data_IF_531744442315
#
_entry.id   IF_531744442315
#
_cell.length_a   1.000
_cell.length_b   1.000
_cell.length_c   1.000
_cell.angle_alpha   90.00
_cell.angle_beta   90.00
_cell.angle_gamma   90.00
#
_symmetry.space_group_name_H-M   'P 1'
#
loop_
_entity.id
_entity.type
_entity.pdbx_description
1 polymer ?
#
# COMPACT_ATOMS: atom_id res chain seq x y z
N UNK A 1 34.26 -5.62 -58.75
CA UNK A 1 34.18 -7.19 -58.72
C UNK A 1 36.04 -7.57 -58.34
N UNK A 2 35.69 -8.60 -58.05
CA UNK A 2 36.94 -9.43 -56.90
C UNK A 2 36.42 -9.50 -55.35
N UNK A 3 35.79 -10.29 -55.19
CA UNK A 3 35.98 -11.51 -54.45
C UNK A 3 37.27 -12.19 -53.78
N UNK A 4 37.48 -13.19 -52.66
CA UNK A 4 36.40 -13.76 -52.11
C UNK A 4 36.63 -14.08 -50.82
N UNK A 5 36.19 -15.08 -49.73
CA UNK A 5 36.93 -16.12 -48.80
C UNK A 5 37.53 -14.88 -47.26
N UNK A 6 36.52 -15.29 -46.26
CA UNK A 6 36.36 -17.01 -45.36
C UNK A 6 37.62 -17.62 -44.76
N UNK A 7 38.10 -17.92 -43.26
CA UNK A 7 37.95 -18.63 -42.80
C UNK A 7 38.16 -18.88 -40.85
N UNK A 8 37.58 -19.45 -40.40
CA UNK A 8 37.31 -19.50 -38.87
C UNK A 8 38.59 -20.02 -37.88
N UNK A 9 38.82 -20.00 -36.71
CA UNK A 9 38.77 -20.75 -35.47
C UNK A 9 39.44 -20.36 -34.65
N UNK A 10 39.08 -20.37 -33.08
CA UNK A 10 38.18 -21.19 -32.69
C UNK A 10 39.27 -20.65 -30.98
N UNK A 11 38.74 -20.86 -29.93
CA UNK A 11 39.12 -21.05 -28.79
C UNK A 11 38.06 -20.17 -27.62
N UNK A 12 36.70 -21.41 -26.89
CA UNK A 12 35.85 -21.16 -26.45
C UNK A 12 36.48 -22.04 -24.69
N UNK A 13 37.00 -20.99 -24.18
CA UNK A 13 37.14 -21.58 -22.82
C UNK A 13 35.75 -22.03 -21.71
N UNK A 14 35.47 -23.40 -22.01
CA UNK A 14 34.82 -23.63 -21.06
C UNK A 14 35.10 -23.97 -19.67
N UNK A 15 35.09 -22.76 -18.52
CA UNK A 15 35.65 -23.45 -16.91
C UNK A 15 34.08 -23.84 -16.44
N UNK A 16 34.21 -24.77 -16.02
CA UNK A 16 33.22 -25.86 -14.91
C UNK A 16 33.35 -25.04 -13.72
N UNK A 17 31.92 -23.98 -13.65
CA UNK A 17 31.70 -23.64 -12.32
C UNK A 17 30.32 -24.70 -11.91
N UNK A 18 30.49 -24.73 -10.90
CA UNK A 18 29.37 -25.62 -9.54
C UNK A 18 28.66 -24.85 -9.03
N UNK A 19 28.16 -24.45 -9.20
CA UNK A 19 26.90 -23.23 -8.58
C UNK A 19 25.63 -24.28 -8.33
N UNK A 20 25.64 -24.86 -6.81
CA UNK A 20 24.25 -25.31 -6.20
C UNK A 20 23.67 -23.91 -5.96
N UNK A 21 22.50 -23.21 -6.30
CA UNK A 21 22.17 -22.26 -5.88
C UNK A 21 20.28 -22.15 -5.96
N UNK A 22 20.03 -23.27 -5.39
CA UNK A 22 18.07 -23.03 -5.80
C UNK A 22 17.96 -21.72 -5.11
N UNK A 23 17.54 -20.99 -6.28
CA UNK A 23 16.84 -19.64 -5.76
C UNK A 23 14.95 -19.83 -5.28
N UNK A 24 15.52 -20.02 -3.95
CA UNK A 24 14.27 -19.26 -3.32
C UNK A 24 14.13 -18.23 -4.00
N UNK A 25 12.92 -17.77 -4.48
CA UNK A 25 12.13 -16.81 -5.09
C UNK A 25 11.22 -16.93 -3.76
N UNK A 26 11.42 -16.36 -3.12
CA UNK A 26 10.31 -15.55 -2.06
C UNK A 26 9.51 -14.63 -2.48
N UNK A 27 8.23 -15.12 -3.12
CA UNK A 27 7.37 -14.53 -3.74
C UNK A 27 6.93 -13.24 -2.42
N UNK A 28 7.75 -12.25 -2.64
CA UNK A 28 6.92 -10.95 -1.78
C UNK A 28 5.89 -10.66 -3.07
N UNK A 29 4.85 -10.40 -2.48
CA UNK A 29 3.48 -10.03 -3.56
C UNK A 29 3.65 -8.74 -4.16
N UNK A 30 4.14 -8.51 -5.30
CA UNK A 30 4.17 -7.32 -5.91
C UNK A 30 3.48 -7.24 -6.92
N UNK A 31 2.92 -6.61 -6.78
CA UNK A 31 1.60 -6.01 -8.05
C UNK A 31 2.87 -5.57 -9.28
N UNK A 32 3.01 -5.81 -10.18
CA UNK A 32 3.16 -5.33 -11.42
C UNK A 32 2.10 -5.49 -12.26
N UNK A 33 1.70 -3.65 -12.79
CA UNK A 33 0.87 -3.91 -13.89
C UNK A 33 1.97 -4.07 -15.56
N UNK A 34 1.85 -5.37 -16.12
CA UNK A 34 2.74 -5.54 -17.40
C UNK A 34 1.47 -4.73 -17.70
N UNK A 35 1.70 -4.40 -18.99
CA UNK A 35 0.96 -3.33 -19.53
C UNK A 35 0.54 -4.63 -21.29
N UNK A 36 -0.38 -6.04 -20.44
CA UNK A 36 -1.07 -6.72 -21.14
C UNK A 36 -2.38 -6.44 -20.66
N UNK A 37 -3.99 -6.39 -20.96
CA UNK A 37 -5.23 -6.64 -19.85
C UNK A 37 -4.78 -7.64 -19.09
N UNK A 38 -4.84 -6.97 -17.55
CA UNK A 38 -5.16 -7.84 -16.17
C UNK A 38 -6.36 -7.80 -16.07
N UNK A 39 -6.98 -8.55 -16.51
CA UNK A 39 -8.38 -8.72 -15.46
C UNK A 39 -8.96 -8.58 -14.24
N UNK A 40 -7.17 -8.82 -13.20
CA UNK A 40 -7.55 -7.75 -11.83
C UNK A 40 -7.68 -6.30 -11.53
N UNK A 41 -7.73 -5.65 -12.79
CA UNK A 41 -8.24 -4.51 -13.50
C UNK A 41 -10.13 -4.31 -13.49
N UNK A 42 -10.68 -5.73 -12.84
CA UNK A 42 -11.85 -5.40 -12.34
C UNK A 42 -11.99 -4.83 -11.10
N UNK A 43 -12.26 -3.22 -11.38
CA UNK A 43 -12.39 -2.47 -10.57
C UNK A 43 -13.28 -2.91 -9.15
N UNK A 44 -12.61 -3.67 -8.48
CA UNK A 44 -13.03 -4.10 -7.02
C UNK A 44 -14.01 -2.84 -6.82
N UNK A 45 -15.45 -3.30 -6.85
CA UNK A 45 -16.64 -2.79 -7.07
C UNK A 45 -16.27 -1.87 -5.37
N UNK A 46 -15.99 -0.38 -5.50
CA UNK A 46 -16.52 0.77 -4.47
C UNK A 46 -17.95 0.89 -4.64
N UNK A 47 -18.27 -0.17 -3.67
CA UNK A 47 -19.93 0.16 -3.20
C UNK A 47 -20.50 1.91 -3.45
N UNK A 48 -21.89 1.95 -3.80
CA UNK A 48 -22.46 3.21 -3.89
C UNK A 48 -22.15 4.01 -2.87
N UNK A 49 -22.01 3.54 -1.75
CA UNK A 49 -22.17 4.09 -0.36
C UNK A 49 -20.63 4.91 0.08
N UNK A 50 -19.70 3.74 -0.58
CA UNK A 50 -18.53 4.02 -0.34
C UNK A 50 -18.02 5.68 -1.45
N UNK A 51 -18.30 5.44 -2.40
CA UNK A 51 -18.63 5.90 -3.47
C UNK A 51 -18.67 7.73 -3.10
N UNK A 52 -20.10 7.71 -2.56
CA UNK A 52 -21.03 8.83 -1.91
C UNK A 52 -20.24 9.44 -0.55
N UNK A 53 -19.74 8.65 0.17
CA UNK A 53 -18.70 9.14 1.38
C UNK A 53 -17.84 10.09 1.19
N UNK A 54 -16.58 9.16 -0.01
CA UNK A 54 -15.33 9.44 -0.94
C UNK A 54 -16.05 11.13 -1.41
N UNK A 55 -17.22 11.04 -2.21
CA UNK A 55 -17.22 12.46 -2.58
C UNK A 55 -17.75 13.60 -1.73
N UNK A 56 -18.27 13.15 -0.27
CA UNK A 56 -18.64 14.05 0.63
C UNK A 56 -17.40 14.67 1.19
N UNK A 57 -16.29 13.43 1.44
CA UNK A 57 -15.26 14.01 2.37
C UNK A 57 -14.60 14.84 0.82
N UNK A 58 -14.60 14.37 -0.13
CA UNK A 58 -13.78 15.74 -1.07
C UNK A 58 -14.32 16.96 -1.30
N UNK A 59 -15.66 16.77 -1.31
CA UNK A 59 -16.78 18.57 -1.19
C UNK A 59 -16.03 18.98 0.31
N UNK A 60 -15.94 18.20 0.98
CA UNK A 60 -15.46 18.90 2.14
C UNK A 60 -14.03 19.88 2.35
N UNK A 61 -13.19 19.12 1.62
CA UNK A 61 -11.84 19.51 1.06
C UNK A 61 -10.79 18.38 1.71
N UNK A 62 -11.51 17.33 2.60
CA UNK A 62 -10.47 16.42 3.40
C UNK A 62 -9.53 15.16 3.50
N UNK A 63 -9.90 15.39 1.75
CA UNK A 63 -8.47 14.21 0.95
C UNK A 63 -7.48 15.03 0.24
N UNK A 64 -6.48 15.37 1.49
CA UNK A 64 -5.52 16.59 0.53
C UNK A 64 -4.73 15.16 0.15
N UNK A 65 -3.74 15.73 -0.78
CA UNK A 65 -2.85 14.86 -0.78
C UNK A 65 -1.22 15.00 -0.30
N UNK A 66 -0.83 13.99 0.44
CA UNK A 66 0.57 14.27 0.92
C UNK A 66 1.93 13.47 0.25
N UNK A 67 2.86 14.00 0.02
CA UNK A 67 4.07 13.38 -0.31
C UNK A 67 4.94 12.88 1.07
N UNK A 68 5.27 12.00 0.85
CA UNK A 68 5.97 11.11 2.03
C UNK A 68 7.35 10.21 1.60
N UNK A 69 8.47 10.75 2.04
CA UNK A 69 9.36 10.41 1.48
C UNK A 69 9.89 9.04 2.89
N UNK A 70 10.60 8.03 1.21
CA UNK A 70 11.46 6.83 2.30
C UNK A 70 12.83 7.40 3.39
N UNK A 71 13.12 7.14 3.29
CA UNK A 71 14.79 6.50 3.85
C UNK A 71 15.72 6.69 2.58
N UNK A 72 15.51 5.82 2.05
CA UNK A 72 15.97 5.13 0.87
C UNK A 72 15.94 6.23 -0.12
N UNK A 73 17.07 6.83 -0.59
CA UNK A 73 16.80 7.26 -1.63
C UNK A 73 15.98 7.21 -3.14
N UNK A 74 15.13 7.99 -3.92
CA UNK A 74 13.85 7.40 -4.88
C UNK A 74 13.11 6.50 -4.29
N UNK A 75 12.81 6.42 -3.24
CA UNK A 75 11.52 6.29 -2.74
C UNK A 75 10.27 7.36 -2.38
N UNK A 76 9.27 7.59 -2.62
CA UNK A 76 8.52 8.43 -2.57
C UNK A 76 7.17 8.21 -3.06
N UNK A 77 5.60 8.40 -2.12
CA UNK A 77 4.50 8.10 -1.98
C UNK A 77 4.15 9.54 -2.12
N UNK A 78 2.93 9.85 -3.10
CA UNK A 78 2.20 10.34 -3.02
C UNK A 78 0.41 9.61 -2.32
N UNK A 79 0.39 10.17 -1.17
CA UNK A 79 -0.65 9.64 -0.08
C UNK A 79 -1.89 10.30 0.16
N UNK A 80 -3.05 9.66 -0.48
CA UNK A 80 -3.89 10.44 0.14
C UNK A 80 -5.26 9.49 0.76
N UNK A 81 -5.77 10.22 2.30
CA UNK A 81 -6.76 9.75 2.97
C UNK A 81 -7.77 10.01 2.14
N UNK A 82 -8.78 9.16 2.06
CA UNK A 82 -9.96 9.21 1.08
C UNK A 82 -11.29 9.49 1.91
N UNK A 83 -11.56 8.31 3.07
CA UNK A 83 -12.04 8.29 3.91
C UNK A 83 -11.97 7.48 5.07
N UNK A 84 -12.78 7.66 6.20
CA UNK A 84 -12.69 7.53 7.36
C UNK A 84 -14.05 6.70 8.39
N UNK A 85 -14.32 5.52 8.05
CA UNK A 85 -15.78 4.92 8.59
C UNK A 85 -15.75 3.76 9.76
N UNK A 86 -16.62 3.52 9.93
CA UNK A 86 -16.96 2.42 10.40
C UNK A 86 -17.07 1.50 10.06
N UNK A 87 -16.43 -0.13 10.41
CA UNK A 87 -16.47 -1.20 9.81
C UNK A 87 -17.08 -2.39 10.52
N UNK A 88 -17.11 -3.38 10.03
CA UNK A 88 -16.88 -4.80 10.64
C UNK A 88 -15.72 -5.97 10.49
N UNK A 89 -15.00 -6.56 11.27
CA UNK A 89 -14.11 -7.67 10.95
C UNK A 89 -15.08 -8.95 9.88
N UNK A 90 -14.18 -9.39 9.10
CA UNK A 90 -15.14 -10.42 7.82
C UNK A 90 -14.07 -11.67 8.42
N UNK A 91 -12.64 -11.81 9.29
CA UNK A 91 -12.16 -13.03 8.89
C UNK A 91 -12.87 -13.74 10.54
N UNK A 92 -13.61 -13.74 11.25
CA UNK A 92 -14.05 -14.47 12.46
C UNK A 92 -13.33 -13.81 13.57
N UNK A 93 -12.47 -12.78 13.52
CA UNK A 93 -11.73 -11.97 14.84
C UNK A 93 -12.94 -10.91 15.39
N UNK A 94 -13.26 -10.74 16.91
CA UNK A 94 -13.99 -10.26 17.71
C UNK A 94 -13.55 -8.60 17.93
N UNK A 95 -14.64 -8.07 18.08
CA UNK A 95 -14.80 -6.53 18.32
C UNK A 95 -14.86 -6.72 19.71
N UNK A 96 -13.58 -6.55 20.70
CA UNK A 96 -13.75 -6.12 21.85
C UNK A 96 -15.09 -5.45 22.67
N UNK A 97 -15.49 -6.17 23.83
CA UNK A 97 -16.59 -5.47 24.27
C UNK A 97 -16.48 -3.32 24.33
N UNK A 98 -16.93 -2.63 23.95
CA UNK A 98 -17.17 -1.23 24.46
C UNK A 98 -16.29 -0.55 23.51
N UNK A 99 -15.63 -1.67 21.95
CA UNK A 99 -14.99 -0.98 21.09
C UNK A 99 -15.69 -0.88 19.68
N UNK A 100 -15.20 -0.37 18.43
CA UNK A 100 -16.04 -0.38 17.08
C UNK A 100 -14.72 -0.92 16.57
N UNK A 101 -14.60 -1.12 15.27
CA UNK A 101 -14.12 -0.88 14.02
C UNK A 101 -13.70 0.04 13.47
N UNK A 102 -12.99 1.07 13.10
CA UNK A 102 -12.63 1.76 12.18
C UNK A 102 -11.77 1.35 10.93
N UNK A 103 -12.24 1.90 9.97
CA UNK A 103 -11.39 1.55 8.53
C UNK A 103 -11.02 2.86 7.82
N UNK A 104 -9.20 3.39 7.83
CA UNK A 104 -9.00 4.53 6.97
C UNK A 104 -8.83 4.14 5.84
N UNK A 105 -9.49 4.61 4.91
CA UNK A 105 -9.14 4.42 3.04
C UNK A 105 -8.12 5.31 3.03
N UNK A 106 -6.99 4.76 2.24
CA UNK A 106 -5.75 5.14 1.62
C UNK A 106 -5.30 5.01 0.54
N UNK A 107 -5.22 5.66 -0.76
CA UNK A 107 -5.18 5.48 -2.08
C UNK A 107 -3.18 5.98 -1.81
N UNK A 108 -2.12 5.35 -2.22
CA UNK A 108 -1.04 5.48 -2.44
C UNK A 108 -1.01 5.55 -4.30
N UNK A 109 -0.18 6.49 -4.08
CA UNK A 109 1.10 6.43 -5.44
C UNK A 109 2.60 6.36 -5.30
N UNK A 110 2.79 5.47 -6.24
CA UNK A 110 4.63 5.47 -6.14
C UNK A 110 4.86 6.47 -6.85
N UNK A 111 5.26 7.53 -6.40
CA UNK A 111 5.98 8.98 -7.54
C UNK A 111 7.00 8.44 -7.23
N UNK A 112 7.74 7.78 -6.68
CA UNK A 112 9.73 7.32 -7.01
C UNK A 112 9.92 7.07 -7.71
N UNK A 113 11.52 6.31 -8.03
CA UNK A 113 11.74 5.61 -8.98
C UNK A 113 12.45 3.97 -8.82
N UNK A 114 12.08 3.70 -7.55
CA UNK A 114 12.42 2.54 -6.99
C UNK A 114 11.06 1.59 -6.80
N UNK A 115 11.05 0.60 -6.46
CA UNK A 115 9.90 0.04 -5.93
C UNK A 115 9.39 -0.20 -4.39
N UNK A 116 8.54 0.26 -4.61
CA UNK A 116 8.05 0.33 -2.98
C UNK A 116 7.92 -0.99 -2.36
N UNK A 117 8.57 -1.20 -1.30
CA UNK A 117 7.97 -1.98 -0.79
C UNK A 117 8.34 -2.39 0.90
N UNK A 118 7.39 -2.33 1.68
CA UNK A 118 7.32 -2.00 3.60
C UNK A 118 5.36 -2.54 3.82
N UNK A 119 5.12 -1.81 5.19
CA UNK A 119 4.07 -2.73 5.94
C UNK A 119 3.03 -1.21 6.08
N UNK A 120 2.62 -0.61 4.77
CA UNK A 120 1.83 0.80 4.98
C UNK A 120 0.69 0.71 6.37
N UNK A 121 0.27 -0.48 6.76
CA UNK A 121 -0.76 -0.10 7.82
C UNK A 121 -0.18 0.02 9.21
N UNK A 122 1.32 -0.86 9.20
CA UNK A 122 1.95 -0.67 10.71
C UNK A 122 2.66 0.82 10.87
N UNK A 123 2.66 1.80 9.75
CA UNK A 123 3.06 3.00 10.34
C UNK A 123 1.91 3.60 10.42
N UNK A 124 0.43 3.74 10.49
CA UNK A 124 -0.60 4.55 10.63
C UNK A 124 -0.60 4.44 11.51
N UNK A 125 -1.61 5.52 12.13
CA UNK A 125 -1.97 5.90 13.43
C UNK A 125 -3.07 7.13 13.14
N UNK A 126 -4.39 6.64 13.94
CA UNK A 126 -5.38 7.09 14.33
C UNK A 126 -5.03 8.26 15.39
N UNK A 127 -5.86 9.83 15.34
CA UNK A 127 -5.56 10.72 16.68
C UNK A 127 -7.25 10.97 16.78
N UNK A 128 -8.00 11.21 18.27
CA UNK A 128 -9.31 11.42 18.62
C UNK A 128 -8.59 13.27 18.49
N UNK A 129 -9.67 13.52 18.91
CA UNK A 129 -10.23 15.25 19.27
C UNK A 129 -9.50 15.12 20.21
N UNK A 130 -9.04 14.98 21.56
CA UNK A 130 -8.27 14.54 22.72
C UNK A 130 -7.02 14.70 22.33
N UNK A 131 -6.45 14.66 21.26
CA UNK A 131 -5.31 13.44 20.67
C UNK A 131 -4.40 12.51 20.96
N UNK A 132 -5.60 11.72 21.39
CA UNK A 132 -5.18 10.46 21.98
C UNK A 132 -4.80 9.60 20.63
N UNK A 133 -4.17 8.52 21.09
CA UNK A 133 -3.36 8.27 19.46
C UNK A 133 -3.78 6.47 19.86
N UNK A 134 -3.92 5.83 18.43
CA UNK A 134 -4.83 4.56 18.17
C UNK A 134 -3.62 3.97 17.22
N UNK A 135 -3.18 2.63 17.41
CA UNK A 135 -2.42 1.87 16.45
C UNK A 135 -3.72 1.14 15.70
N UNK A 136 -3.08 1.07 14.45
CA UNK A 136 -3.65 0.33 13.29
C UNK A 136 -3.48 -1.21 14.17
N UNK A 137 -4.79 -1.72 13.79
CA UNK A 137 -5.31 -3.34 13.66
C UNK A 137 -3.80 -4.39 12.93
N UNK A 138 -3.59 -5.19 13.40
CA UNK A 138 -2.61 -6.38 12.02
C UNK A 138 -3.15 -6.46 11.08
N UNK A 139 -1.94 -6.64 9.86
CA UNK A 139 -2.49 -6.13 8.18
C UNK A 139 -2.83 -7.54 8.49
N UNK A 140 -3.15 -8.33 8.76
CA UNK A 140 -3.39 -9.81 9.04
C UNK A 140 -4.95 -10.19 9.06
N UNK A 141 -5.49 -8.84 9.53
CA UNK A 141 -7.17 -9.10 9.48
C UNK A 141 -7.46 -8.22 8.44
N UNK A 142 -9.03 -8.76 7.74
CA UNK A 142 -9.88 -8.22 6.77
C UNK A 142 -11.20 -7.55 7.80
N UNK A 143 -11.39 -6.39 7.04
CA UNK A 143 -12.96 -5.92 7.17
C UNK A 143 -13.98 -5.97 6.16
N UNK A 144 -14.98 -5.40 6.58
CA UNK A 144 -15.67 -4.96 5.47
C UNK A 144 -15.54 -3.92 4.93
N UNK A 145 -16.35 -3.63 3.46
CA UNK A 145 -15.54 -2.25 2.39
C UNK A 145 -14.21 -1.97 1.89
N UNK A 146 -13.47 -3.15 1.50
CA UNK A 146 -12.06 -2.92 1.10
C UNK A 146 -11.38 -4.37 0.96
N UNK A 147 -9.85 -4.24 0.75
CA UNK A 147 -9.16 -4.52 0.90
C UNK A 147 -8.01 -4.19 1.73
N UNK A 148 -7.30 -5.26 2.55
CA UNK A 148 -6.40 -3.93 3.71
C UNK A 148 -5.10 -3.91 3.01
N UNK A 149 -4.37 -3.05 3.74
CA UNK A 149 -3.01 -3.16 2.72
C UNK A 149 -2.30 -4.77 3.23
N UNK A 150 -1.86 -5.33 2.62
CA UNK A 150 -1.44 -6.34 2.50
C UNK A 150 0.17 -6.81 3.47
N UNK A 151 0.42 -7.34 3.84
CA UNK A 151 1.85 -7.94 4.44
C UNK A 151 2.67 -8.59 3.84
N UNK A 152 3.33 -8.63 2.74
CA UNK A 152 4.38 -7.38 2.33
C UNK A 152 3.46 -6.75 1.52
N UNK A 153 3.94 -5.54 1.10
CA UNK A 153 2.67 -4.67 0.16
C UNK A 153 4.21 -3.62 -0.58
N UNK A 154 4.02 -4.47 -2.23
CA UNK A 154 4.84 -3.87 -2.82
C UNK A 154 4.24 -2.82 -3.83
N UNK A 155 4.92 -1.99 -4.64
CA UNK A 155 4.53 -1.22 -5.26
C UNK A 155 5.28 -0.72 -6.31
N UNK A 156 4.89 -0.59 -7.74
CA UNK A 156 5.73 -0.42 -8.74
C UNK A 156 5.72 1.07 -9.28
N UNK A 157 7.04 1.95 -9.39
CA UNK A 157 6.85 3.34 -10.10
C UNK A 157 5.69 3.78 -10.56
N UNK A 158 5.17 4.76 -10.70
CA UNK A 158 4.13 5.02 -10.92
C UNK A 158 2.85 4.10 -10.72
N UNK A 159 2.59 3.32 -10.29
CA UNK A 159 1.75 2.36 -9.99
C UNK A 159 0.81 2.99 -8.94
N UNK A 160 -0.76 2.83 -8.65
CA UNK A 160 -1.74 3.37 -7.62
C UNK A 160 -1.96 1.79 -6.83
N UNK A 161 -2.58 2.44 -5.57
CA UNK A 161 -3.39 1.48 -5.15
C UNK A 161 -4.21 2.43 -4.05
N UNK A 162 -5.41 1.69 -3.52
CA UNK A 162 -6.72 1.92 -2.57
C UNK A 162 -6.49 1.27 -1.91
N UNK A 163 -6.35 0.91 -0.41
CA UNK A 163 -6.45 0.23 0.22
C UNK A 163 -7.12 0.65 1.65
N UNK A 164 -7.22 -0.41 2.56
CA UNK A 164 -7.64 0.06 3.84
C UNK A 164 -7.05 -0.29 4.77
N UNK A 165 -6.64 0.57 6.02
CA UNK A 165 -6.22 0.20 7.70
C UNK A 165 -7.50 0.11 8.55
N UNK A 166 -7.19 -0.55 9.08
CA UNK A 166 -8.35 -1.34 10.11
C UNK A 166 -8.36 -0.53 11.35
N UNK A 167 -8.49 -0.17 12.24
CA UNK A 167 -8.34 0.09 13.62
C UNK A 167 -9.32 -0.13 14.77
N UNK A 168 -8.90 -0.51 16.05
CA UNK A 168 -9.95 -0.88 16.89
C UNK A 168 -9.87 0.43 17.77
N UNK A 169 -11.08 1.17 18.30
CA UNK A 169 -11.04 2.44 19.01
C UNK A 169 -12.45 2.20 20.28
N UNK A 170 -12.59 2.92 21.53
CA UNK A 170 -13.80 2.66 21.82
C UNK A 170 -14.84 3.20 21.20
N UNK A 171 -15.93 3.00 21.42
CA UNK A 171 -17.36 3.52 20.75
C UNK A 171 -17.62 5.14 21.15
N UNK A 172 -18.18 5.49 20.13
CA UNK A 172 -18.05 7.04 20.33
C UNK A 172 -16.70 8.02 19.98
N UNK A 173 -15.24 7.70 20.22
CA UNK A 173 -13.90 8.19 19.63
C UNK A 173 -14.18 9.38 18.49
N UNK A 174 -14.48 9.96 18.28
CA UNK A 174 -14.17 11.35 16.82
C UNK A 174 -12.84 10.91 16.62
N UNK A 175 -12.20 10.58 15.83
CA UNK A 175 -11.24 10.52 14.96
C UNK A 175 -11.13 12.06 14.47
N UNK A 176 -9.70 12.64 14.61
CA UNK A 176 -9.65 13.75 13.62
C UNK A 176 -8.47 14.00 12.64
N UNK A 177 -7.79 13.26 13.36
CA UNK A 177 -6.28 13.22 12.14
C UNK A 177 -5.88 11.69 11.83
N UNK A 178 -5.25 11.42 10.66
CA UNK A 178 -4.74 10.01 10.32
C UNK A 178 -3.00 10.34 10.19
N UNK A 179 -2.44 9.94 11.02
CA UNK A 179 -0.86 9.96 10.84
C UNK A 179 -0.52 8.74 9.48
N UNK A 180 0.32 8.88 9.46
CA UNK A 180 0.90 7.64 8.11
C UNK A 180 2.30 8.12 7.82
N UNK A 181 3.37 7.07 8.09
CA UNK A 181 4.62 7.22 8.15
C UNK A 181 5.03 5.73 7.51
N UNK A 182 5.92 5.32 6.44
CA UNK A 182 6.87 4.55 5.97
C UNK A 182 8.21 4.23 5.99
N UNK A 183 8.66 3.15 5.97
CA UNK A 183 10.49 3.21 6.58
C UNK A 183 10.79 3.61 8.18
N UNK A 184 11.12 2.86 8.85
CA UNK A 184 11.40 3.11 10.31
C UNK A 184 12.27 4.23 10.70
N UNK A 185 12.01 5.57 10.39
CA UNK A 185 13.00 6.77 10.86
C UNK A 185 12.41 7.77 9.10
N UNK A 186 11.93 7.57 8.49
CA UNK A 186 10.93 7.80 7.13
C UNK A 186 10.29 9.10 7.45
N UNK A 187 10.26 10.08 6.28
CA UNK A 187 8.95 10.89 6.90
C UNK A 187 7.97 10.73 6.87
N UNK A 188 6.86 11.56 7.83
CA UNK A 188 5.61 11.27 8.15
C UNK A 188 4.72 12.29 7.54
N UNK A 189 3.37 12.08 7.15
CA UNK A 189 2.16 12.85 7.04
C UNK A 189 1.11 12.84 8.26
N UNK A 190 0.66 14.07 8.51
CA UNK A 190 -0.69 13.99 8.82
C UNK A 190 -1.96 14.61 7.94
N UNK A 191 -2.69 13.91 7.99
CA UNK A 191 -4.18 14.19 7.82
C UNK A 191 -5.13 14.56 8.76
N UNK A 192 -6.17 15.67 7.78
CA UNK A 192 -7.01 15.53 9.39
C UNK A 192 -8.09 15.31 8.39
N UNK A 193 -9.37 14.47 9.32
CA UNK A 193 -10.64 13.99 8.90
C UNK A 193 -11.58 14.95 9.73
N UNK A 194 -12.79 14.73 9.06
CA UNK A 194 -14.06 15.08 9.19
C UNK A 194 -14.22 15.54 11.05
#
# INVERSE_FOLDING_TARGET
MRRVAMLILGGAVAAAGVGCGSDSSIDYGFYSNNHGENPAMEKKVITVDSTERIQQNQQLGLTAEGTIKGEAPGILLRVTVQDVFETSFTDGSETPPGSRVMAVEIQVVNAGSRVFNDTPATGTTVIDASGKKYKSAPSTVTVDGGEVFPNPFGLQPRDQRTALVPFVVPVGVNIKQVAFQIDKGGESGLWRVP
#
